data_IF_960109292947
#
_entry.id   IF_960109292947
#
_cell.length_a   1.000
_cell.length_b   1.000
_cell.length_c   1.000
_cell.angle_alpha   90.00
_cell.angle_beta   90.00
_cell.angle_gamma   90.00
#
_symmetry.space_group_name_H-M   'P 1'
#
loop_
_entity.id
_entity.type
_entity.pdbx_description
1 polymer ?
#
# COMPACT_ATOMS: atom_id res chain seq x y z
N UNK A 1 4.68 6.49 20.46
CA UNK A 1 6.13 5.54 19.93
C UNK A 1 6.72 6.45 21.23
N UNK A 2 6.96 7.72 21.10
CA UNK A 2 7.70 8.58 22.18
C UNK A 2 6.96 8.84 23.17
N UNK A 3 6.00 8.32 24.12
CA UNK A 3 5.09 9.13 24.99
C UNK A 3 6.01 9.74 26.03
N UNK A 4 7.06 8.89 26.35
CA UNK A 4 7.80 9.17 27.71
C UNK A 4 9.21 9.87 27.06
N UNK A 5 9.47 9.97 25.98
CA UNK A 5 10.49 10.66 25.82
C UNK A 5 10.83 11.78 25.91
N UNK A 6 11.48 12.82 26.95
CA UNK A 6 11.88 13.88 26.90
C UNK A 6 12.64 14.92 26.14
N UNK A 7 11.31 15.35 25.22
CA UNK A 7 12.44 16.06 23.97
C UNK A 7 12.90 17.26 24.57
N UNK A 8 12.97 17.96 25.99
CA UNK A 8 13.37 18.71 25.99
C UNK A 8 15.50 18.72 26.09
N UNK A 9 15.77 17.56 26.28
CA UNK A 9 17.24 16.71 25.67
C UNK A 9 18.03 16.95 24.56
N UNK A 10 16.74 17.17 23.38
CA UNK A 10 17.59 17.76 22.33
C UNK A 10 17.77 18.84 22.59
N UNK A 11 18.16 20.11 23.53
CA UNK A 11 18.62 20.96 23.32
C UNK A 11 19.74 21.01 24.40
N UNK A 12 20.24 19.90 24.96
CA UNK A 12 21.53 19.81 25.18
C UNK A 12 22.63 19.43 24.54
N UNK A 13 23.84 20.12 24.43
CA UNK A 13 24.72 20.39 23.94
C UNK A 13 25.22 19.09 23.68
N UNK A 14 25.30 18.23 24.61
CA UNK A 14 25.98 16.61 24.71
C UNK A 14 24.98 15.41 24.49
N UNK A 15 23.88 16.57 23.87
CA UNK A 15 23.03 15.28 22.80
C UNK A 15 22.99 15.29 21.76
N UNK A 16 24.07 14.31 21.16
CA UNK A 16 24.51 14.53 19.22
C UNK A 16 23.83 13.28 19.05
N UNK A 17 24.51 13.03 17.47
CA UNK A 17 23.93 12.46 16.75
C UNK A 17 24.02 10.84 16.55
N UNK A 18 24.92 10.17 17.67
CA UNK A 18 24.71 8.90 18.28
C UNK A 18 23.59 8.72 19.13
N UNK A 19 23.39 9.98 20.10
CA UNK A 19 22.34 9.66 21.03
C UNK A 19 20.72 9.37 20.18
N UNK A 20 20.73 10.74 18.80
CA UNK A 20 19.75 10.40 18.31
C UNK A 20 19.01 9.22 17.32
N UNK A 21 20.53 8.73 17.08
CA UNK A 21 20.49 7.36 16.69
C UNK A 21 19.92 6.08 17.84
N UNK A 22 20.08 6.33 18.32
CA UNK A 22 19.52 5.17 19.43
C UNK A 22 18.34 5.58 20.08
N UNK A 23 18.24 7.15 20.70
CA UNK A 23 17.05 6.99 21.16
C UNK A 23 15.49 6.80 20.39
N UNK A 24 15.62 7.75 19.38
CA UNK A 24 14.98 8.25 18.27
C UNK A 24 14.70 7.04 16.69
N UNK A 25 15.63 7.53 16.24
CA UNK A 25 15.91 6.18 14.82
C UNK A 25 15.69 4.91 14.90
N UNK A 26 16.55 4.38 16.08
CA UNK A 26 16.05 3.28 15.93
C UNK A 26 14.57 2.83 16.63
N UNK A 27 14.06 3.31 17.75
CA UNK A 27 12.79 2.77 17.89
C UNK A 27 12.05 3.17 16.46
N UNK A 28 12.09 4.26 15.87
CA UNK A 28 10.98 4.55 14.74
C UNK A 28 11.38 3.50 13.57
N UNK A 29 12.45 2.90 13.56
CA UNK A 29 13.23 1.60 12.59
C UNK A 29 12.34 0.21 12.61
N UNK A 30 12.77 0.06 14.39
CA UNK A 30 11.85 -0.93 14.88
C UNK A 30 10.50 -0.84 14.66
N UNK A 31 9.44 0.29 14.81
CA UNK A 31 7.99 0.63 14.52
C UNK A 31 7.31 0.42 13.70
N UNK A 32 8.64 0.22 12.11
CA UNK A 32 8.46 0.08 10.72
C UNK A 32 8.37 -0.78 10.52
N UNK A 33 8.83 -1.98 11.24
CA UNK A 33 9.05 -3.25 11.02
C UNK A 33 10.56 -4.04 10.17
N UNK A 34 11.03 -3.15 10.61
CA UNK A 34 12.94 -3.24 10.47
C UNK A 34 13.39 -3.73 11.95
N UNK A 35 14.16 -4.51 11.71
CA UNK A 35 15.21 -5.57 12.88
C UNK A 35 16.64 -5.44 12.25
N UNK A 36 17.93 -6.05 13.00
CA UNK A 36 18.83 -6.03 12.92
C UNK A 36 19.39 -7.28 12.04
N UNK A 37 18.04 -8.40 12.28
CA UNK A 37 18.25 -9.37 11.47
C UNK A 37 16.95 -10.09 10.88
N UNK A 38 16.50 -11.03 9.86
CA UNK A 38 15.64 -11.51 9.28
C UNK A 38 15.17 -10.83 7.87
N UNK A 39 14.01 -10.96 7.21
CA UNK A 39 14.00 -10.37 5.98
C UNK A 39 13.61 -8.73 5.70
N UNK A 40 13.24 -7.99 7.08
CA UNK A 40 13.61 -6.67 6.49
C UNK A 40 14.70 -6.17 7.75
N UNK A 41 15.55 -5.82 7.17
CA UNK A 41 16.86 -5.24 7.80
C UNK A 41 17.23 -4.12 7.77
N UNK A 42 17.74 -3.29 9.15
CA UNK A 42 18.39 -2.37 9.00
C UNK A 42 19.63 -2.58 9.06
N UNK A 43 20.46 -2.35 8.22
CA UNK A 43 22.03 -2.86 7.86
C UNK A 43 22.69 -1.54 8.33
N UNK A 44 23.71 -1.54 9.24
CA UNK A 44 24.52 -0.22 10.16
C UNK A 44 25.60 -0.43 9.70
N UNK A 45 26.34 0.69 9.44
CA UNK A 45 28.08 0.91 8.59
C UNK A 45 28.20 0.50 7.81
N UNK A 46 27.58 0.22 6.83
CA UNK A 46 27.46 -0.24 5.50
C UNK A 46 28.55 0.47 4.86
N UNK A 47 29.91 0.25 4.44
CA UNK A 47 31.24 0.74 3.85
C UNK A 47 30.58 0.99 2.23
N UNK A 48 30.31 1.64 1.72
CA UNK A 48 29.91 2.24 0.29
C UNK A 48 31.24 3.08 -0.65
N UNK A 49 32.19 2.15 -1.21
CA UNK A 49 33.50 2.65 -1.98
C UNK A 49 32.91 3.40 -3.02
N UNK A 50 33.82 5.12 -2.84
CA UNK A 50 32.77 5.88 -4.09
C UNK A 50 33.31 5.24 -5.51
N UNK A 51 32.89 5.08 -6.49
CA UNK A 51 33.38 4.17 -7.99
C UNK A 51 34.68 5.35 -8.31
N UNK A 52 35.38 5.13 -8.94
CA UNK A 52 36.50 5.41 -9.24
C UNK A 52 36.61 7.17 -9.45
N UNK A 53 37.22 7.59 -8.00
CA UNK A 53 38.02 8.53 -7.63
C UNK A 53 39.52 8.67 -7.94
N UNK A 54 39.55 9.30 -9.00
CA UNK A 54 41.17 9.62 -9.26
C UNK A 54 41.18 11.31 -8.98
N UNK A 55 42.11 11.25 -7.74
CA UNK A 55 42.87 12.94 -7.69
C UNK A 55 44.34 13.24 -8.23
N UNK A 56 44.30 13.58 -9.50
CA UNK A 56 45.40 13.45 -9.98
C UNK A 56 46.09 12.49 -10.62
N UNK A 57 47.69 11.67 -10.53
CA UNK A 57 47.52 10.18 -10.59
C UNK A 57 47.34 9.39 -9.41
N UNK A 58 47.20 10.02 -8.31
CA UNK A 58 46.64 9.05 -7.09
C UNK A 58 45.00 8.34 -7.23
N UNK A 59 44.74 7.04 -7.69
CA UNK A 59 43.52 6.52 -6.95
C UNK A 59 42.97 6.34 -5.29
N UNK A 60 42.53 7.07 -4.61
CA UNK A 60 41.86 7.28 -3.18
C UNK A 60 40.67 6.62 -3.40
N UNK A 61 40.52 5.61 -2.62
CA UNK A 61 39.53 4.84 -1.60
C UNK A 61 38.78 6.08 -0.90
N UNK A 62 37.75 6.80 -1.31
CA UNK A 62 36.69 7.55 -0.68
C UNK A 62 35.52 6.62 -0.17
N UNK A 63 35.37 5.90 1.27
CA UNK A 63 34.31 5.54 1.35
C UNK A 63 33.18 6.30 2.13
N UNK A 64 32.30 6.20 1.99
CA UNK A 64 30.75 6.62 2.82
C UNK A 64 30.25 6.01 3.04
N UNK A 65 29.93 6.29 4.70
CA UNK A 65 29.20 5.76 5.45
C UNK A 65 27.55 5.97 5.49
N UNK A 66 26.55 5.61 5.11
CA UNK A 66 25.25 5.95 5.68
C UNK A 66 25.08 5.30 7.43
N UNK A 67 24.05 6.00 8.02
CA UNK A 67 24.07 5.42 9.27
C UNK A 67 23.22 3.74 9.17
N UNK A 68 21.91 3.74 8.24
CA UNK A 68 21.30 2.77 8.04
C UNK A 68 21.12 2.85 6.64
N UNK A 69 21.32 1.78 5.94
CA UNK A 69 20.56 0.64 4.92
C UNK A 69 19.59 -0.07 5.01
N UNK A 70 18.22 0.49 4.59
CA UNK A 70 17.11 -0.60 4.82
C UNK A 70 16.56 -1.29 3.97
N UNK A 71 16.73 -2.45 4.10
CA UNK A 71 16.75 -3.54 3.16
C UNK A 71 15.58 -4.37 3.51
N UNK A 72 14.63 -4.80 2.30
CA UNK A 72 13.56 -5.82 2.40
C UNK A 72 13.90 -6.98 1.80
N UNK A 73 14.15 -7.97 2.27
CA UNK A 73 14.00 -9.75 1.62
C UNK A 73 15.45 -9.73 0.93
N UNK A 74 16.27 -8.52 1.76
CA UNK A 74 17.41 -8.57 0.85
C UNK A 74 18.02 -7.80 -0.02
N UNK A 75 17.41 -6.96 -0.20
CA UNK A 75 17.29 -5.67 -1.39
C UNK A 75 17.27 -4.67 -0.85
N UNK A 76 18.61 -3.44 -0.53
CA UNK A 76 17.98 -2.03 -0.29
C UNK A 76 16.81 -1.81 -1.17
N UNK A 77 16.22 -1.01 -0.29
CA UNK A 77 14.62 0.45 -0.38
C UNK A 77 15.07 1.33 -0.30
N UNK A 78 15.82 1.95 1.00
CA UNK A 78 16.09 3.17 0.97
C UNK A 78 17.21 3.35 2.13
N UNK A 79 17.45 4.56 2.89
CA UNK A 79 18.70 5.07 3.46
C UNK A 79 17.81 6.26 4.48
N UNK A 80 18.68 6.12 5.81
CA UNK A 80 18.38 7.16 6.69
C UNK A 80 19.61 7.42 7.51
N UNK A 81 20.25 8.77 7.51
CA UNK A 81 21.18 9.23 8.00
C UNK A 81 20.38 9.84 9.11
N UNK A 82 21.61 10.12 10.68
CA UNK A 82 20.30 10.15 11.74
C UNK A 82 21.66 12.26 11.85
N UNK A 83 21.11 12.88 12.31
CA UNK A 83 21.81 14.25 12.18
C UNK A 83 21.96 14.61 14.11
N UNK A 84 22.91 15.75 14.56
CA UNK A 84 22.74 15.96 15.87
C UNK A 84 21.88 16.86 15.56
N UNK A 85 20.85 17.52 16.97
CA UNK A 85 19.78 18.30 16.80
C UNK A 85 19.73 19.22 16.19
N UNK A 86 20.53 20.12 16.29
CA UNK A 86 21.68 21.39 15.73
C UNK A 86 21.19 21.50 14.19
N UNK A 87 21.47 20.26 13.70
CA UNK A 87 21.80 20.33 12.21
C UNK A 87 20.27 20.18 11.66
N UNK A 88 20.79 21.30 10.23
CA UNK A 88 19.79 21.50 9.11
C UNK A 88 19.37 20.18 8.35
N UNK A 89 18.10 19.53 8.26
CA UNK A 89 18.26 17.94 7.12
C UNK A 89 17.05 18.15 6.52
N UNK A 90 16.67 19.37 5.94
CA UNK A 90 15.77 20.02 5.14
C UNK A 90 16.55 20.26 3.58
N UNK A 91 17.67 21.12 3.82
CA UNK A 91 18.76 21.47 2.87
C UNK A 91 19.99 21.52 3.25
N UNK A 92 21.32 21.45 1.99
CA UNK A 92 22.38 21.86 2.32
C UNK A 92 22.64 20.76 2.39
N UNK A 93 24.18 20.48 2.73
CA UNK A 93 25.44 19.64 2.95
C UNK A 93 24.53 18.26 3.08
N UNK A 94 24.10 18.69 4.28
CA UNK A 94 23.36 17.07 5.09
C UNK A 94 22.24 15.98 4.13
N UNK A 95 21.47 16.80 3.78
CA UNK A 95 20.59 16.12 2.35
C UNK A 95 21.23 15.98 1.15
N UNK A 96 22.41 16.80 0.45
CA UNK A 96 23.71 16.35 -0.24
C UNK A 96 24.11 15.02 0.17
N UNK A 97 24.79 15.12 1.19
CA UNK A 97 25.29 14.10 1.67
C UNK A 97 24.06 12.51 1.68
N UNK A 98 23.18 12.66 1.91
CA UNK A 98 22.45 11.84 2.01
C UNK A 98 21.80 10.91 1.01
N UNK A 99 21.51 11.77 0.07
CA UNK A 99 21.37 11.88 -1.51
C UNK A 99 22.56 10.98 -2.22
N UNK A 100 23.76 11.40 -1.82
CA UNK A 100 24.61 10.71 -2.72
C UNK A 100 24.87 9.28 -2.25
N UNK A 101 24.40 8.86 -0.74
CA UNK A 101 24.10 7.51 -0.30
C UNK A 101 23.18 6.55 -1.12
N UNK A 102 21.84 7.20 -1.48
CA UNK A 102 20.86 6.72 -1.88
C UNK A 102 20.89 6.09 -3.46
N UNK A 103 22.24 7.50 -4.31
CA UNK A 103 22.09 7.12 -5.76
C UNK A 103 23.35 6.12 -5.66
N UNK A 104 24.15 5.77 -4.89
CA UNK A 104 25.61 5.30 -4.69
C UNK A 104 25.04 3.47 -5.67
N UNK A 105 26.48 3.31 -6.50
CA UNK A 105 25.75 1.84 -7.54
C UNK A 105 25.24 0.99 -6.60
N UNK A 106 26.26 0.41 -5.22
CA UNK A 106 25.79 -0.31 -4.53
C UNK A 106 24.28 -0.36 -3.75
N UNK A 107 23.96 0.52 -3.79
CA UNK A 107 22.69 0.89 -3.28
C UNK A 107 21.31 1.00 -3.95
N UNK A 108 21.90 2.58 -4.80
CA UNK A 108 20.93 2.43 -5.54
C UNK A 108 18.94 2.76 -5.35
N UNK A 109 18.67 3.14 -4.02
CA UNK A 109 17.37 3.29 -3.19
C UNK A 109 16.87 4.71 -4.27
N UNK A 110 15.16 4.74 -4.20
CA UNK A 110 14.49 5.88 -4.57
C UNK A 110 14.34 6.87 -3.08
N UNK A 111 14.37 6.10 -2.09
CA UNK A 111 14.23 6.84 -1.39
C UNK A 111 15.24 7.23 0.18
N UNK A 112 15.43 8.33 0.58
CA UNK A 112 16.29 8.38 1.87
C UNK A 112 15.89 9.48 2.37
N UNK A 113 16.32 9.77 3.51
CA UNK A 113 15.09 9.90 4.98
C UNK A 113 16.62 10.70 5.85
N UNK A 114 16.23 11.83 6.09
CA UNK A 114 17.48 12.39 7.88
C UNK A 114 16.19 12.43 9.11
N UNK A 115 17.39 12.15 9.72
CA UNK A 115 16.55 12.62 11.22
C UNK A 115 17.49 13.25 12.42
N UNK A 116 16.88 14.60 12.63
CA UNK A 116 18.15 15.52 14.01
C UNK A 116 17.52 15.10 14.92
N UNK A 117 16.54 14.29 15.28
CA UNK A 117 15.60 13.88 16.81
C UNK A 117 14.45 15.28 16.83
N UNK A 118 14.53 16.11 16.56
CA UNK A 118 13.43 17.59 16.23
C UNK A 118 12.32 16.92 15.09
N UNK A 119 12.75 16.89 13.93
CA UNK A 119 12.31 15.96 12.59
C UNK A 119 12.23 15.09 11.91
N UNK A 120 11.71 14.15 11.53
CA UNK A 120 11.85 13.20 10.80
C UNK A 120 11.85 13.88 8.80
N UNK A 121 12.64 13.90 7.92
CA UNK A 121 12.49 14.56 6.89
C UNK A 121 12.77 13.58 5.94
N UNK A 122 11.73 13.44 4.74
CA UNK A 122 11.73 11.77 3.63
C UNK A 122 11.99 12.65 2.29
N UNK A 123 12.76 12.23 1.71
CA UNK A 123 13.22 12.68 0.38
C UNK A 123 13.18 11.32 -0.90
N UNK A 124 12.76 11.82 -2.01
CA UNK A 124 12.41 10.92 -3.48
C UNK A 124 13.69 11.47 -3.98
N UNK A 125 14.45 10.72 -4.66
CA UNK A 125 15.69 11.23 -5.66
C UNK A 125 15.50 12.08 -6.74
N UNK A 126 13.88 11.98 -7.73
CA UNK A 126 13.24 12.27 -8.57
C UNK A 126 12.91 14.06 -8.12
N UNK A 127 12.40 13.95 -7.14
CA UNK A 127 11.84 15.31 -6.45
C UNK A 127 12.98 16.04 -5.63
N UNK A 128 12.46 17.41 -5.90
CA UNK A 128 13.32 18.18 -5.27
C UNK A 128 12.68 18.36 -3.82
N UNK A 129 11.56 18.69 -3.61
CA UNK A 129 11.13 19.16 -2.17
C UNK A 129 10.75 17.64 -1.49
N UNK A 130 11.01 17.70 -0.25
CA UNK A 130 10.37 16.43 0.84
C UNK A 130 9.25 15.91 0.40
N UNK A 131 9.23 14.84 0.35
CA UNK A 131 7.78 13.97 0.58
C UNK A 131 7.14 13.71 1.81
N UNK A 132 7.88 14.01 2.84
CA UNK A 132 7.83 13.94 3.96
C UNK A 132 8.36 15.07 5.16
N UNK A 133 7.82 15.19 5.76
CA UNK A 133 8.54 16.01 6.95
C UNK A 133 7.28 16.55 7.97
N UNK A 134 7.74 15.77 9.42
CA UNK A 134 7.17 15.29 10.42
C UNK A 134 8.24 15.61 11.62
N UNK A 135 7.64 16.45 12.16
CA UNK A 135 8.06 16.73 13.78
C UNK A 135 7.90 15.27 14.72
N UNK A 136 8.78 14.50 15.40
CA UNK A 136 9.22 13.93 15.71
C UNK A 136 7.80 13.65 16.90
N UNK A 137 8.47 15.09 17.27
CA UNK A 137 7.14 14.90 18.91
C UNK A 137 5.01 14.90 18.19
N UNK A 138 5.31 14.80 17.22
CA UNK A 138 3.99 14.82 16.18
C UNK A 138 3.63 13.62 15.67
N UNK A 139 4.83 12.47 15.34
CA UNK A 139 4.90 11.58 15.04
C UNK A 139 3.78 10.48 14.91
N UNK A 140 3.25 10.50 16.56
CA UNK A 140 2.34 9.67 16.68
C UNK A 140 0.85 10.27 15.27
N UNK A 141 0.58 11.05 15.39
CA UNK A 141 -0.39 11.72 14.43
C UNK A 141 -0.09 11.65 13.19
N UNK A 142 1.18 11.29 12.83
CA UNK A 142 1.44 11.57 11.67
C UNK A 142 2.15 10.26 10.99
N UNK A 143 1.81 9.11 11.67
CA UNK A 143 2.67 7.83 11.85
C UNK A 143 2.34 6.95 10.83
N UNK A 144 0.96 6.86 10.27
CA UNK A 144 0.63 6.41 8.73
C UNK A 144 1.00 7.02 7.48
N UNK A 145 0.89 8.85 7.62
CA UNK A 145 2.11 8.94 6.27
C UNK A 145 3.24 8.27 6.57
N UNK A 146 4.04 7.92 7.60
CA UNK A 146 5.38 7.81 7.36
C UNK A 146 5.46 6.02 7.44
N UNK A 147 4.42 5.50 7.90
CA UNK A 147 4.15 4.03 7.42
C UNK A 147 4.39 3.57 6.14
N UNK A 148 3.06 4.13 5.10
CA UNK A 148 2.96 4.30 4.22
C UNK A 148 3.81 4.41 2.85
N UNK A 149 5.16 4.98 3.51
CA UNK A 149 6.40 5.43 2.58
C UNK A 149 7.54 4.78 2.95
N UNK A 150 7.64 4.35 3.81
CA UNK A 150 8.91 3.60 4.91
C UNK A 150 8.90 2.24 5.18
N UNK A 151 7.66 1.36 5.17
CA UNK A 151 7.62 0.04 5.84
C UNK A 151 7.96 -0.43 5.30
N UNK A 152 8.41 -2.04 5.21
CA UNK A 152 8.42 -2.80 4.36
C UNK A 152 7.09 -3.45 3.28
N UNK A 153 6.17 -3.16 4.21
CA UNK A 153 4.90 -3.77 3.05
C UNK A 153 4.74 -2.39 2.11
N UNK A 154 4.83 -1.38 2.72
CA UNK A 154 4.64 -0.55 1.53
C UNK A 154 5.70 0.09 -0.02
N UNK A 155 6.92 -0.58 0.65
CA UNK A 155 8.03 -0.60 -0.28
C UNK A 155 7.94 -2.16 -1.29
N UNK A 156 7.23 -3.13 -0.45
CA UNK A 156 7.08 -4.71 -1.31
C UNK A 156 5.63 -4.56 -1.79
N UNK A 157 4.97 -4.34 -1.40
CA UNK A 157 3.53 -4.71 -1.91
C UNK A 157 2.77 -3.54 -1.37
N UNK A 158 2.86 -2.27 -1.97
CA UNK A 158 1.76 -1.02 -1.65
C UNK A 158 0.52 -1.10 -1.91
N UNK A 159 -0.02 -2.42 -2.95
CA UNK A 159 -1.61 -2.37 -2.68
C UNK A 159 -2.05 -2.93 -1.73
N UNK A 160 -1.43 -3.22 -0.81
CA UNK A 160 -1.80 -3.85 0.52
C UNK A 160 -2.20 -3.24 1.56
N UNK A 161 -1.40 -1.65 1.39
CA UNK A 161 -2.24 -0.91 2.46
C UNK A 161 -2.69 -0.18 2.82
N UNK A 162 -3.75 -0.71 2.25
CA UNK A 162 -5.30 -0.06 1.92
C UNK A 162 -6.39 -1.21 1.67
N UNK A 163 -5.75 -2.39 1.70
CA UNK A 163 -6.83 -3.57 1.27
C UNK A 163 -7.98 -3.54 2.63
N UNK A 164 -8.68 -3.59 2.15
CA UNK A 164 -10.43 -3.89 2.31
C UNK A 164 -10.29 -5.09 2.60
N UNK A 165 -11.35 -5.59 3.38
CA UNK A 165 -11.89 -7.19 3.13
C UNK A 165 -13.20 -6.28 1.99
N UNK A 166 -13.78 -7.12 1.26
CA UNK A 166 -14.41 -7.59 0.48
C UNK A 166 -15.91 -7.15 0.89
N UNK A 167 -16.85 -6.69 -0.06
CA UNK A 167 -18.02 -6.63 1.06
C UNK A 167 -18.45 -7.95 1.43
N UNK A 168 -18.29 -8.92 0.93
CA UNK A 168 -19.16 -10.22 1.82
C UNK A 168 -18.09 -10.70 3.33
N UNK A 169 -17.02 -10.38 3.43
CA UNK A 169 -15.95 -10.56 4.10
C UNK A 169 -16.03 -9.87 4.94
N UNK A 170 -16.17 -8.33 4.78
CA UNK A 170 -16.97 -7.65 5.75
C UNK A 170 -18.09 -7.79 6.50
N UNK A 171 -19.06 -8.12 5.71
CA UNK A 171 -20.25 -8.54 6.55
C UNK A 171 -20.39 -9.63 7.28
N UNK A 172 -19.43 -10.50 7.15
CA UNK A 172 -18.79 -11.80 7.84
C UNK A 172 -18.39 -11.40 8.92
N UNK A 173 -17.48 -10.28 9.19
CA UNK A 173 -16.76 -10.00 10.13
C UNK A 173 -17.66 -8.90 11.51
N UNK A 174 -18.56 -8.44 10.67
CA UNK A 174 -19.56 -7.92 11.40
C UNK A 174 -20.75 -8.48 12.12
N UNK A 175 -20.57 -9.58 12.34
CA UNK A 175 -21.86 -11.07 12.77
C UNK A 175 -22.48 -11.22 11.87
N UNK A 176 -22.58 -11.14 10.46
CA UNK A 176 -23.78 -11.08 9.29
C UNK A 176 -24.03 -12.97 9.29
N UNK A 177 -24.96 -12.92 9.44
CA UNK A 177 -24.87 -14.87 9.18
C UNK A 177 -24.86 -15.29 8.20
N UNK A 178 -24.47 -16.34 7.68
CA UNK A 178 -24.52 -16.67 6.29
C UNK A 178 -25.98 -17.16 5.57
N UNK A 179 -25.72 -16.76 4.13
CA UNK A 179 -27.48 -16.88 3.63
C UNK A 179 -27.98 -15.58 4.60
N UNK A 180 -27.83 -14.11 4.78
CA UNK A 180 -28.11 -13.61 5.53
C UNK A 180 -28.89 -12.47 3.52
N UNK A 181 -29.94 -12.50 3.65
CA UNK A 181 -30.37 -11.54 2.72
C UNK A 181 -29.68 -9.79 2.50
N UNK A 182 -29.07 -9.54 1.42
CA UNK A 182 -28.95 -8.35 0.86
C UNK A 182 -29.73 -7.46 -0.15
N UNK A 183 -30.08 -6.70 -0.31
CA UNK A 183 -30.68 -5.97 -1.43
C UNK A 183 -30.13 -5.00 -1.69
N UNK A 184 -29.79 -4.61 -3.04
CA UNK A 184 -28.89 -3.66 -3.64
C UNK A 184 -30.00 -2.89 -4.62
N UNK A 185 -29.64 -1.57 -4.32
CA UNK A 185 -30.90 -0.60 -5.30
C UNK A 185 -29.32 -0.66 -6.64
N UNK A 186 -30.57 -0.06 -7.52
CA UNK A 186 -29.65 0.08 -9.07
C UNK A 186 -28.59 0.49 -9.03
N UNK A 187 -27.60 -0.59 -9.20
CA UNK A 187 -26.08 -0.37 -9.21
C UNK A 187 -24.87 -0.66 -10.71
N UNK A 188 -24.62 0.16 -10.96
CA UNK A 188 -23.27 -0.07 -12.53
C UNK A 188 -23.26 -1.52 -12.18
N UNK A 189 -23.26 -2.31 -13.06
CA UNK A 189 -22.18 -3.52 -13.56
C UNK A 189 -21.98 -3.34 -15.02
N UNK A 190 -20.67 -3.01 -14.77
CA UNK A 190 -19.44 -2.57 -15.17
C UNK A 190 -18.74 -4.07 -15.80
N UNK A 191 -18.81 -4.87 -14.95
CA UNK A 191 -17.74 -6.67 -15.07
C UNK A 191 -18.47 -7.60 -14.86
N UNK A 192 -18.82 -8.19 -15.73
CA UNK A 192 -19.47 -9.62 -15.76
C UNK A 192 -18.45 -10.68 -16.43
N UNK A 193 -18.02 -11.87 -15.61
CA UNK A 193 -17.07 -12.60 -15.77
C UNK A 193 -17.85 -14.50 -16.08
N UNK A 194 -17.27 -15.32 -16.98
CA UNK A 194 -17.51 -16.63 -16.38
C UNK A 194 -16.47 -17.27 -16.18
N UNK A 195 -16.24 -17.64 -14.80
CA UNK A 195 -15.28 -18.65 -13.40
C UNK A 195 -15.85 -19.74 -14.69
N UNK A 196 -16.49 -20.68 -14.28
CA UNK A 196 -17.04 -21.69 -15.42
C UNK A 196 -17.81 -22.07 -15.86
N UNK A 197 -17.84 -22.91 -16.75
CA UNK A 197 -19.54 -23.43 -17.16
C UNK A 197 -20.80 -22.89 -16.07
N UNK A 198 -20.70 -23.47 -15.02
CA UNK A 198 -22.33 -23.40 -13.99
C UNK A 198 -21.93 -22.17 -13.48
N UNK A 199 -20.92 -21.04 -13.26
CA UNK A 199 -20.94 -20.19 -12.25
C UNK A 199 -20.30 -18.80 -12.94
N UNK A 200 -20.85 -17.76 -13.24
CA UNK A 200 -20.92 -16.07 -13.39
C UNK A 200 -20.49 -15.43 -12.04
N UNK A 201 -19.89 -14.01 -12.17
CA UNK A 201 -19.59 -13.42 -11.36
C UNK A 201 -19.72 -11.75 -11.77
N UNK A 202 -20.21 -11.08 -11.02
CA UNK A 202 -20.40 -9.86 -11.47
C UNK A 202 -19.35 -9.02 -10.13
N UNK A 203 -18.29 -8.60 -10.98
CA UNK A 203 -17.34 -7.49 -9.88
C UNK A 203 -17.95 -5.89 -10.08
N UNK A 204 -17.69 -4.80 -8.59
CA UNK A 204 -18.49 -4.11 -8.56
C UNK A 204 -17.72 -3.30 -7.10
N UNK A 205 -17.71 -2.03 -6.98
CA UNK A 205 -17.54 -1.40 -5.84
C UNK A 205 -19.07 -1.17 -5.24
N UNK A 206 -19.50 -1.73 -4.01
CA UNK A 206 -20.57 -1.35 -3.42
C UNK A 206 -20.29 -0.44 -2.02
N UNK A 207 -20.91 0.95 -2.27
CA UNK A 207 -21.00 2.14 -1.19
C UNK A 207 -21.50 1.30 0.14
N UNK A 208 -20.31 1.59 1.34
CA UNK A 208 -20.75 1.12 2.86
C UNK A 208 -20.29 1.77 3.33
N UNK A 209 -21.36 2.80 3.85
CA UNK A 209 -20.97 4.30 5.04
C UNK A 209 -19.96 5.28 4.10
N UNK A 210 -19.07 5.24 4.74
CA UNK A 210 -18.26 6.62 4.16
C UNK A 210 -17.25 5.95 3.01
N UNK A 211 -17.49 4.37 3.12
CA UNK A 211 -16.15 3.49 2.63
C UNK A 211 -16.61 2.78 0.83
N UNK A 212 -15.92 2.36 0.18
CA UNK A 212 -16.64 1.34 -0.98
C UNK A 212 -15.47 -0.11 -0.99
N UNK A 213 -16.28 -0.88 -0.83
CA UNK A 213 -15.91 -2.39 -0.87
C UNK A 213 -16.31 -2.98 -2.25
N UNK A 214 -15.21 -3.92 -2.25
CA UNK A 214 -15.26 -4.36 -3.72
C UNK A 214 -16.12 -5.35 -3.04
N UNK A 215 -16.79 -5.92 -4.42
CA UNK A 215 -17.84 -7.01 -4.14
C UNK A 215 -18.09 -7.93 -5.32
N UNK A 216 -18.26 -9.09 -5.23
CA UNK A 216 -18.32 -10.24 -6.01
C UNK A 216 -19.66 -10.92 -5.65
N UNK A 217 -20.30 -10.75 -7.11
CA UNK A 217 -21.66 -11.40 -7.44
C UNK A 217 -22.23 -12.42 -7.98
N UNK A 218 -21.99 -13.44 -7.14
CA UNK A 218 -21.78 -15.23 -7.70
C UNK A 218 -23.62 -15.37 -8.20
N UNK A 219 -23.85 -16.15 -9.44
CA UNK A 219 -24.91 -16.53 -10.08
C UNK A 219 -24.59 -17.68 -10.95
N UNK A 220 -25.65 -18.27 -11.52
CA UNK A 220 -25.51 -19.29 -11.95
C UNK A 220 -26.41 -18.95 -13.71
N UNK A 221 -26.38 -20.23 -14.23
CA UNK A 221 -26.94 -20.58 -15.51
C UNK A 221 -28.87 -19.70 -15.88
N UNK A 222 -29.53 -20.00 -14.30
CA UNK A 222 -30.64 -19.38 -14.14
C UNK A 222 -31.05 -18.01 -14.72
N UNK A 223 -29.80 -17.49 -13.26
CA UNK A 223 -29.80 -16.51 -13.33
C UNK A 223 -29.20 -15.55 -14.39
N UNK A 224 -28.03 -15.93 -14.72
CA UNK A 224 -27.39 -15.32 -15.67
C UNK A 224 -28.47 -14.91 -17.30
N UNK A 225 -29.18 -15.77 -17.74
CA UNK A 225 -30.72 -16.08 -18.74
C UNK A 225 -31.41 -14.58 -18.04
N UNK A 226 -31.89 -14.40 -16.68
CA UNK A 226 -32.41 -13.39 -16.12
C UNK A 226 -32.16 -12.16 -16.34
N UNK A 227 -30.53 -12.00 -16.38
CA UNK A 227 -29.95 -10.33 -16.54
C UNK A 227 -29.78 -10.13 -17.42
N UNK A 228 -29.59 -11.45 -18.62
CA UNK A 228 -29.75 -10.75 -20.14
C UNK A 228 -30.64 -10.96 -20.49
N UNK A 229 -31.91 -10.96 -20.14
CA UNK A 229 -33.30 -10.57 -20.42
C UNK A 229 -33.90 -9.26 -20.09
N UNK A 230 -32.89 -8.80 -18.70
CA UNK A 230 -33.80 -7.45 -17.95
C UNK A 230 -32.70 -6.27 -18.87
N UNK A 231 -31.47 -6.99 -18.80
CA UNK A 231 -30.01 -6.10 -20.14
C UNK A 231 -30.79 -4.80 -21.61
N UNK A 232 -30.30 -3.94 -21.77
CA UNK A 232 -30.76 -3.39 -22.66
C UNK A 232 -30.13 -4.21 -24.15
N UNK A 233 -30.65 -4.26 -24.85
CA UNK A 233 -30.26 -5.29 -26.06
C UNK A 233 -28.79 -5.44 -26.83
N UNK A 234 -28.54 -4.20 -26.94
CA UNK A 234 -27.05 -4.01 -27.35
C UNK A 234 -26.40 -4.54 -26.00
N UNK A 235 -26.22 -4.21 -25.07
CA UNK A 235 -25.56 -4.58 -23.86
C UNK A 235 -25.32 -6.41 -23.82
N UNK A 236 -26.95 -6.81 -23.64
CA UNK A 236 -27.16 -8.22 -23.68
C UNK A 236 -26.37 -9.02 -24.68
N UNK A 237 -26.22 -8.24 -25.97
CA UNK A 237 -25.62 -9.32 -27.30
C UNK A 237 -24.10 -9.24 -27.06
N UNK A 238 -23.41 -8.34 -26.35
CA UNK A 238 -22.14 -7.69 -25.74
C UNK A 238 -21.90 -8.59 -24.53
N UNK A 239 -22.58 -8.68 -23.76
CA UNK A 239 -22.36 -9.91 -22.50
C UNK A 239 -22.20 -10.94 -23.67
N UNK A 240 -23.52 -11.86 -24.20
CA UNK A 240 -23.68 -12.98 -24.45
C UNK A 240 -22.34 -13.32 -25.78
N UNK A 241 -21.50 -12.35 -26.23
CA UNK A 241 -21.16 -12.60 -26.63
C UNK A 241 -19.20 -12.82 -26.05
N UNK A 242 -19.46 -12.08 -25.40
CA UNK A 242 -18.02 -11.88 -24.55
C UNK A 242 -17.56 -13.14 -23.55
N UNK A 243 -18.68 -13.39 -22.86
CA UNK A 243 -18.46 -14.73 -22.17
C UNK A 243 -18.86 -15.92 -22.77
N UNK A 244 -18.76 -16.07 -24.17
CA UNK A 244 -18.24 -16.93 -25.24
C UNK A 244 -16.77 -17.57 -25.27
N UNK A 245 -16.02 -16.38 -25.28
CA UNK A 245 -14.61 -16.59 -25.87
C UNK A 245 -13.53 -16.42 -24.72
N UNK A 246 -12.70 -16.59 -24.62
CA UNK A 246 -11.57 -16.04 -23.69
C UNK A 246 -11.46 -14.43 -24.17
N UNK A 247 -11.36 -13.31 -23.27
CA UNK A 247 -11.23 -13.82 -21.32
C UNK A 247 -12.27 -14.16 -20.69
N UNK A 248 -13.45 -14.97 -21.60
CA UNK A 248 -14.62 -15.32 -20.79
C UNK A 248 -14.91 -14.05 -19.74
N UNK A 249 -15.20 -12.49 -20.07
CA UNK A 249 -14.61 -11.53 -18.94
C UNK A 249 -15.81 -10.33 -20.05
N UNK A 250 -16.56 -9.23 -19.84
CA UNK A 250 -17.21 -8.14 -20.44
C UNK A 250 -16.27 -6.88 -19.30
N UNK A 251 -15.98 -6.24 -19.49
CA UNK A 251 -15.92 -4.92 -19.31
C UNK A 251 -16.02 -3.94 -20.13
N UNK A 252 -17.76 -3.36 -19.37
CA UNK A 252 -18.30 -2.22 -20.01
C UNK A 252 -17.56 -0.44 -19.44
N UNK A 253 -17.11 -0.24 -20.63
CA UNK A 253 -16.34 1.26 -19.87
C UNK A 253 -17.45 2.18 -20.76
N UNK A 254 -18.52 1.90 -21.39
CA UNK A 254 -19.55 2.99 -21.95
C UNK A 254 -21.26 2.45 -21.47
N UNK A 255 -22.07 3.40 -21.32
CA UNK A 255 -23.78 2.19 -21.33
C UNK A 255 -23.39 1.70 -20.61
N UNK A 256 -22.53 1.79 -19.00
CA UNK A 256 -23.06 0.77 -17.82
C UNK A 256 -24.43 0.47 -17.76
N UNK A 257 -25.35 -1.21 -17.46
CA UNK A 257 -26.69 -0.73 -17.16
C UNK A 257 -26.40 -0.47 -15.52
N UNK A 258 -27.57 -0.18 -15.21
CA UNK A 258 -27.61 -0.15 -13.74
C UNK A 258 -28.81 -1.63 -13.61
N UNK A 259 -28.58 -2.37 -12.52
CA UNK A 259 -29.74 -3.28 -12.78
C UNK A 259 -29.66 -3.62 -10.49
N UNK A 260 -31.35 -3.86 -10.37
CA UNK A 260 -31.00 -4.09 -8.65
C UNK A 260 -30.65 -5.61 -8.60
N UNK A 261 -30.18 -6.06 -7.70
CA UNK A 261 -29.54 -7.21 -7.03
C UNK A 261 -30.32 -7.94 -5.77
N UNK A 262 -30.83 -8.86 -6.03
CA UNK A 262 -31.30 -9.96 -4.28
C UNK A 262 -29.96 -10.70 -4.11
N UNK A 263 -29.22 -10.60 -3.22
CA UNK A 263 -28.24 -11.72 -3.06
C UNK A 263 -28.65 -12.42 -1.75
N UNK A 264 -27.59 -13.37 -1.27
CA UNK A 264 -27.44 -13.73 0.02
C UNK A 264 -25.69 -13.79 0.65
N UNK A 265 -25.58 -13.58 1.51
CA UNK A 265 -23.70 -13.83 2.36
C UNK A 265 -23.25 -15.12 2.05
N UNK A 266 -22.72 -15.39 0.85
CA UNK A 266 -22.19 -17.08 0.33
C UNK A 266 -22.01 -17.29 1.70
N UNK A 267 -21.67 -19.03 1.44
CA UNK A 267 -20.88 -19.76 3.15
C UNK A 267 -19.65 -20.02 2.97
N UNK A 268 -18.97 -20.00 1.68
CA UNK A 268 -17.71 -20.59 1.16
C UNK A 268 -16.86 -18.74 1.07
N UNK A 269 -15.36 -19.04 2.04
CA UNK A 269 -14.50 -18.01 2.34
C UNK A 269 -13.62 -18.40 0.75
N UNK A 270 -13.09 -17.44 0.06
CA UNK A 270 -11.95 -17.62 -0.87
C UNK A 270 -10.54 -16.83 -0.57
N UNK A 271 -9.53 -17.54 -0.37
CA UNK A 271 -8.09 -17.03 0.27
C UNK A 271 -7.29 -17.76 -0.64
N UNK A 272 -6.41 -16.66 -0.94
CA UNK A 272 -4.94 -17.03 -1.62
C UNK A 272 -3.73 -15.56 -0.90
N UNK A 273 -2.86 -15.61 -1.23
CA UNK A 273 -1.53 -15.55 -0.41
C UNK A 273 -1.82 -14.11 0.10
N UNK A 274 -2.49 -13.15 -1.12
CA UNK A 274 -2.49 -11.60 -0.75
C UNK A 274 -4.37 -11.04 -0.37
N UNK A 275 -5.39 -11.59 -0.49
CA UNK A 275 -6.71 -11.62 -0.53
C UNK A 275 -7.66 -12.76 0.34
N UNK A 276 -8.61 -12.34 0.67
CA UNK A 276 -9.47 -12.83 1.32
C UNK A 276 -11.04 -12.95 1.09
N UNK A 277 -12.04 -13.52 0.64
CA UNK A 277 -13.74 -12.74 -0.07
C UNK A 277 -14.36 -13.78 -0.12
N UNK A 278 -15.66 -13.10 0.54
CA UNK A 278 -17.11 -14.08 0.64
C UNK A 278 -17.62 -13.69 -0.70
N UNK A 279 -18.05 -14.34 -1.42
CA UNK A 279 -19.24 -13.83 -2.21
C UNK A 279 -20.38 -13.75 -2.29
N UNK A 280 -21.25 -13.05 -2.72
CA UNK A 280 -22.68 -12.41 -2.58
C UNK A 280 -23.68 -13.61 -3.80
N UNK A 281 -24.33 -14.46 -3.44
CA UNK A 281 -24.70 -15.30 -3.62
C UNK A 281 -26.01 -14.88 -4.59
N UNK A 282 -26.34 -14.35 -5.77
CA UNK A 282 -27.53 -13.64 -6.21
C UNK A 282 -28.64 -14.80 -6.19
N UNK A 283 -29.92 -14.61 -6.15
CA UNK A 283 -31.33 -15.16 -6.24
C UNK A 283 -32.03 -14.32 -7.45
N UNK A 284 -31.96 -12.95 -7.42
CA UNK A 284 -33.01 -12.44 -8.37
C UNK A 284 -32.24 -11.24 -9.30
N UNK A 285 -32.41 -10.92 -10.18
CA UNK A 285 -31.82 -9.51 -10.75
C UNK A 285 -33.28 -9.20 -11.71
N UNK A 286 -33.36 -7.68 -11.11
CA UNK A 286 -34.61 -6.64 -11.13
C UNK A 286 -34.14 -5.38 -12.14
N UNK A 287 -35.04 -4.92 -12.79
CA UNK A 287 -35.14 -3.54 -13.41
C UNK A 287 -35.16 -2.54 -12.34
N UNK A 288 -34.73 -1.51 -12.63
CA UNK A 288 -35.24 -0.65 -11.40
C UNK A 288 -36.39 0.27 -12.93
N UNK A 289 -37.71 0.25 -11.91
CA UNK A 289 -38.58 1.02 -12.53
C UNK A 289 -38.54 2.57 -11.54
N UNK A 290 -38.46 3.60 -12.36
CA UNK A 290 -38.53 4.71 -11.71
C UNK A 290 -39.61 4.90 -11.46
#
# INVERSE_FOLDING_TARGET
MFKEFDFSILDDPEYKEDAVREDIVKPLLEALGYRPSGENKMVRSRSLEHPDVYIGVSKRKVNIIPDYVLEVKGEPKWILDAKSPLQNIEKGKNVEQAFSYAIHPDVRVRFYALCNGHKLTVFDVTKREPIVNVAICDLESNWETVRRQLSPLALDKPELLDYKPDFGLFMFKAGSPVGQRQVFNPMGVPLIAKVNDELFTIMVNVGFGDDYLAASFDFGKKEYKQLLAILPNDVSKVVRNGLRHQPYEVILENNIPEVCIEALLGDVKYQNENEEYIPMVVKKFSRYIK
#
